data_IF_563841693299
#
_entry.id   IF_563841693299
#
_cell.length_a   1.000
_cell.length_b   1.000
_cell.length_c   1.000
_cell.angle_alpha   90.00
_cell.angle_beta   90.00
_cell.angle_gamma   90.00
#
_symmetry.space_group_name_H-M   'P 1'
#
loop_
_entity.id
_entity.type
_entity.pdbx_description
1 polymer ?
#
# COMPACT_ATOMS: atom_id res chain seq x y z
N UNK A 1 -9.38 -3.91 -20.37
CA UNK A 1 -8.38 -3.87 -21.33
C UNK A 1 -7.45 -2.62 -20.68
N UNK A 2 -6.32 -2.84 -20.33
CA UNK A 2 -5.10 -2.35 -20.04
C UNK A 2 -4.56 -1.53 -21.55
N UNK A 3 -4.23 -0.07 -21.42
CA UNK A 3 -4.00 0.56 -22.70
C UNK A 3 -2.58 0.68 -22.39
N UNK A 4 -1.93 0.09 -23.37
CA UNK A 4 -0.42 -0.34 -23.64
C UNK A 4 0.27 1.05 -23.56
N UNK A 5 -0.62 2.11 -24.08
CA UNK A 5 -0.20 3.36 -24.59
C UNK A 5 0.03 4.35 -22.79
N UNK A 6 -0.51 3.83 -21.73
CA UNK A 6 -0.37 4.83 -20.40
C UNK A 6 1.32 4.72 -20.10
N UNK A 7 1.42 3.42 -19.95
CA UNK A 7 2.28 2.70 -19.54
C UNK A 7 4.00 3.48 -20.35
N UNK A 8 3.85 3.95 -21.36
CA UNK A 8 4.98 4.15 -22.30
C UNK A 8 5.07 5.62 -21.63
N UNK A 9 4.12 6.52 -21.36
CA UNK A 9 4.37 7.68 -20.38
C UNK A 9 5.07 7.79 -19.37
N UNK A 10 4.73 6.12 -18.82
CA UNK A 10 5.12 6.36 -17.43
C UNK A 10 6.68 5.96 -17.11
N UNK A 11 6.85 4.99 -18.27
CA UNK A 11 8.05 4.73 -18.32
C UNK A 11 8.75 6.26 -18.80
N UNK A 12 8.63 7.30 -19.48
CA UNK A 12 9.08 8.01 -20.20
C UNK A 12 9.35 8.99 -18.71
N UNK A 13 8.51 9.18 -17.81
CA UNK A 13 8.35 9.83 -16.97
C UNK A 13 9.37 9.54 -15.44
N UNK A 14 9.21 8.34 -15.82
CA UNK A 14 10.61 7.66 -14.86
C UNK A 14 12.17 7.85 -15.41
N UNK A 15 12.35 7.90 -16.77
CA UNK A 15 13.08 7.91 -17.35
C UNK A 15 14.17 9.76 -17.03
N UNK A 16 12.98 10.94 -17.29
CA UNK A 16 12.88 12.20 -16.83
C UNK A 16 13.56 12.32 -15.64
N UNK A 17 12.62 11.53 -14.59
CA UNK A 17 13.09 11.47 -13.07
C UNK A 17 14.26 11.01 -12.64
N UNK A 18 14.65 9.73 -13.22
CA UNK A 18 15.90 9.36 -12.98
C UNK A 18 17.15 10.19 -13.73
N UNK A 19 17.27 11.51 -14.68
CA UNK A 19 18.23 12.07 -15.15
C UNK A 19 18.02 12.90 -14.09
N UNK A 20 17.18 13.52 -13.54
CA UNK A 20 17.16 14.71 -12.34
C UNK A 20 17.47 14.23 -11.38
N UNK A 21 17.26 12.84 -10.83
CA UNK A 21 17.56 12.04 -9.61
C UNK A 21 19.63 11.87 -9.87
N UNK A 22 19.52 11.74 -10.71
CA UNK A 22 21.01 11.63 -11.33
C UNK A 22 22.15 13.26 -10.92
N UNK A 23 21.50 14.09 -11.84
CA UNK A 23 22.07 15.31 -12.02
C UNK A 23 21.73 15.84 -10.63
N UNK A 24 21.21 15.74 -9.62
CA UNK A 24 20.78 15.79 -8.42
C UNK A 24 21.87 15.10 -7.13
N UNK A 25 22.35 14.15 -7.28
CA UNK A 25 23.00 13.17 -6.99
C UNK A 25 22.01 12.40 -5.53
N UNK A 26 20.81 12.34 -6.19
CA UNK A 26 19.87 11.68 -5.19
C UNK A 26 19.61 10.09 -5.32
N UNK A 27 19.59 9.18 -4.22
CA UNK A 27 19.14 7.63 -4.70
C UNK A 27 17.77 7.82 -4.39
N UNK A 28 17.10 6.72 -5.26
CA UNK A 28 15.80 6.05 -5.27
C UNK A 28 15.97 4.94 -5.68
N UNK A 29 14.88 4.48 -5.43
CA UNK A 29 14.13 2.88 -5.35
C UNK A 29 12.99 2.85 -6.08
N UNK A 30 12.88 1.76 -7.30
CA UNK A 30 11.60 1.74 -7.50
C UNK A 30 10.58 0.99 -6.50
N UNK A 31 9.54 1.05 -6.26
CA UNK A 31 8.19 0.65 -4.93
C UNK A 31 7.36 0.15 -5.46
N UNK A 32 6.88 -0.84 -4.69
CA UNK A 32 5.07 -1.44 -4.58
C UNK A 32 4.96 -1.93 -5.52
N UNK A 33 3.89 -2.03 -6.42
CA UNK A 33 3.32 -2.66 -7.79
C UNK A 33 4.67 -1.90 -8.69
N UNK A 34 4.65 -1.45 -8.87
CA UNK A 34 5.98 -0.34 -10.05
C UNK A 34 6.82 -1.63 -9.87
N UNK A 35 7.89 -1.50 -8.78
CA UNK A 35 8.53 -3.16 -8.69
C UNK A 35 8.28 -4.23 -8.49
N UNK A 36 7.36 -4.45 -8.37
CA UNK A 36 6.48 -6.29 -8.86
C UNK A 36 6.42 -6.24 -10.07
N UNK A 37 6.08 -5.20 -11.19
CA UNK A 37 6.02 -5.11 -12.45
C UNK A 37 7.62 -5.15 -13.33
N UNK A 38 8.35 -4.37 -12.59
CA UNK A 38 10.01 -4.05 -12.99
C UNK A 38 10.41 -6.01 -12.97
N UNK A 39 10.36 -6.39 -11.64
CA UNK A 39 10.82 -7.62 -11.48
C UNK A 39 10.19 -9.10 -12.12
N UNK A 40 9.00 -9.22 -12.04
CA UNK A 40 8.81 -10.61 -12.82
C UNK A 40 8.14 -10.16 -14.37
N UNK A 41 7.85 -8.53 -15.01
CA UNK A 41 7.64 -8.69 -16.12
C UNK A 41 8.70 -7.62 -17.34
N UNK A 42 9.16 -6.95 -16.69
CA UNK A 42 10.56 -6.38 -17.26
C UNK A 42 9.61 -5.19 -17.85
N UNK A 43 8.47 -4.78 -17.81
CA UNK A 43 7.70 -3.62 -17.69
C UNK A 43 7.10 -2.76 -16.81
N UNK A 44 6.01 -1.83 -16.98
CA UNK A 44 5.33 -0.90 -16.24
C UNK A 44 3.89 -1.22 -16.45
N UNK A 45 3.01 -1.53 -16.40
CA UNK A 45 1.38 -2.54 -16.29
C UNK A 45 0.73 -1.00 -15.98
N UNK A 46 0.85 -0.35 -14.94
CA UNK A 46 -0.18 0.73 -14.70
C UNK A 46 0.05 2.13 -14.90
N UNK A 47 -0.74 2.86 -14.84
CA UNK A 47 -1.07 4.56 -15.25
C UNK A 47 -0.41 5.03 -14.08
N UNK A 48 0.49 4.83 -13.57
CA UNK A 48 1.08 5.84 -12.55
C UNK A 48 2.59 4.47 -12.10
N UNK A 49 3.48 5.15 -11.66
CA UNK A 49 4.62 4.46 -10.72
C UNK A 49 5.11 4.73 -9.36
N UNK A 50 5.48 3.84 -8.82
CA UNK A 50 5.96 4.77 -7.37
C UNK A 50 7.47 4.58 -7.26
N UNK A 51 8.14 5.38 -6.40
CA UNK A 51 9.61 5.35 -6.13
C UNK A 51 9.70 5.63 -4.30
N UNK A 52 10.56 5.45 -4.20
CA UNK A 52 10.78 5.66 -3.00
C UNK A 52 12.15 6.18 -3.02
N UNK A 53 12.36 7.30 -1.57
CA UNK A 53 13.56 7.99 -1.77
C UNK A 53 14.06 8.69 -0.65
N UNK A 54 15.38 8.76 0.61
CA UNK A 54 15.78 9.12 2.04
C UNK A 54 14.71 10.53 1.77
N UNK A 55 14.45 11.00 2.92
CA UNK A 55 13.87 11.94 2.71
C UNK A 55 14.29 13.13 2.70
N UNK A 56 15.61 12.99 2.85
CA UNK A 56 16.52 14.22 3.16
C UNK A 56 17.14 14.66 1.55
N UNK A 57 17.06 13.54 0.05
CA UNK A 57 16.90 13.16 -1.27
C UNK A 57 16.02 14.08 -1.21
N UNK A 58 14.74 13.37 -0.77
CA UNK A 58 13.10 13.86 -0.54
C UNK A 58 13.02 15.73 -0.69
N UNK A 59 13.47 16.37 0.29
CA UNK A 59 13.55 17.40 0.76
C UNK A 59 14.18 18.10 -0.18
N UNK A 60 15.82 17.87 -0.64
CA UNK A 60 15.93 18.37 -2.24
C UNK A 60 15.14 18.81 -3.17
N UNK A 61 14.91 17.27 -3.40
CA UNK A 61 14.27 17.34 -4.90
C UNK A 61 13.04 18.14 -4.94
N UNK A 62 11.89 18.17 -3.73
CA UNK A 62 10.90 19.22 -3.71
C UNK A 62 11.28 20.61 -4.24
N UNK A 63 12.59 21.16 -3.18
CA UNK A 63 13.39 22.41 -3.70
C UNK A 63 13.97 22.72 -5.13
N UNK A 64 14.68 21.65 -5.47
CA UNK A 64 14.84 21.59 -6.63
C UNK A 64 13.61 22.32 -7.69
N UNK A 65 12.99 21.22 -7.89
CA UNK A 65 11.85 20.73 -9.12
C UNK A 65 10.95 21.97 -8.54
N UNK A 66 11.18 22.64 -7.07
CA UNK A 66 10.45 24.76 -6.83
C UNK A 66 10.86 25.39 -7.86
N UNK A 67 11.89 25.39 -8.14
CA UNK A 67 12.30 26.33 -9.33
C UNK A 67 12.79 26.39 -10.48
N UNK A 68 12.52 24.84 -11.02
CA UNK A 68 12.45 24.56 -12.25
C UNK A 68 11.35 24.58 -13.10
N UNK A 69 11.07 25.49 -14.49
CA UNK A 69 10.27 25.76 -15.07
C UNK A 69 9.95 24.86 -16.25
N UNK A 70 8.61 24.26 -15.68
CA UNK A 70 8.07 22.71 -16.25
C UNK A 70 7.27 23.38 -17.35
N UNK A 71 7.07 22.50 -18.61
CA UNK A 71 6.27 23.11 -19.62
C UNK A 71 5.09 22.25 -19.99
N UNK A 72 5.25 20.75 -19.70
CA UNK A 72 4.45 19.88 -20.08
C UNK A 72 4.47 18.94 -19.02
N UNK A 73 4.94 19.44 -17.97
CA UNK A 73 4.94 18.59 -16.58
C UNK A 73 4.50 19.74 -15.14
N UNK A 74 4.10 18.77 -14.50
CA UNK A 74 4.11 19.35 -13.19
C UNK A 74 4.88 18.53 -12.22
N UNK A 75 5.29 19.29 -11.29
CA UNK A 75 5.72 18.40 -10.00
C UNK A 75 4.46 19.11 -8.91
N UNK A 76 4.15 18.39 -7.83
CA UNK A 76 3.10 18.46 -6.99
C UNK A 76 3.62 18.26 -6.08
N UNK A 77 3.43 18.71 -4.51
CA UNK A 77 4.07 18.30 -3.17
C UNK A 77 2.96 19.82 -2.57
N UNK A 78 3.34 18.96 -1.32
CA UNK A 78 2.68 19.90 -0.10
C UNK A 78 3.54 21.30 0.29
N UNK A 79 4.92 21.33 -0.68
CA UNK A 79 5.78 22.12 -0.52
C UNK A 79 5.20 23.33 -1.58
N UNK A 80 5.29 22.83 -2.55
CA UNK A 80 4.33 24.07 -3.78
C UNK A 80 3.40 23.99 -3.39
N UNK A 81 2.34 23.02 -3.72
CA UNK A 81 0.97 22.64 -3.87
C UNK A 81 -0.11 22.76 -3.13
N UNK A 82 -0.39 24.31 -2.58
CA UNK A 82 -1.14 23.92 -1.13
C UNK A 82 -2.60 22.50 -1.30
N UNK A 83 -2.90 22.67 -2.58
CA UNK A 83 -3.83 21.29 -2.88
C UNK A 83 -3.22 20.31 -2.97
N UNK A 84 -2.13 19.71 -2.61
CA UNK A 84 -1.36 18.43 -2.37
C UNK A 84 -1.76 17.86 -1.19
N UNK A 85 -2.01 16.33 -1.20
CA UNK A 85 -3.38 15.68 0.04
C UNK A 85 -2.06 15.63 1.19
N UNK A 86 -1.12 15.08 1.01
CA UNK A 86 -0.19 14.25 1.91
C UNK A 86 1.35 14.86 1.91
N UNK A 87 1.94 13.94 2.77
CA UNK A 87 3.52 14.25 2.51
C UNK A 87 4.45 13.54 1.95
N UNK A 88 4.01 13.66 0.47
CA UNK A 88 4.54 13.06 -0.88
C UNK A 88 4.81 13.89 -2.13
N UNK A 89 5.41 13.69 -3.03
CA UNK A 89 5.56 14.37 -4.14
C UNK A 89 4.94 13.49 -5.38
N UNK A 90 4.33 14.21 -6.64
CA UNK A 90 4.08 13.21 -8.29
C UNK A 90 5.30 14.33 -9.25
N UNK A 91 5.47 13.66 -9.39
CA UNK A 91 6.30 14.28 -11.57
C UNK A 91 4.91 13.90 -12.06
N UNK A 92 4.56 15.09 -13.04
CA UNK A 92 3.17 14.38 -13.68
C UNK A 92 3.43 15.36 -15.21
N UNK A 93 2.72 13.98 -16.44
CA UNK A 93 2.34 14.75 -17.20
C UNK A 93 1.41 15.28 -17.46
N UNK A 94 1.55 16.84 -17.64
CA UNK A 94 0.49 18.01 -17.29
C UNK A 94 -0.17 17.91 -18.96
N UNK A 95 0.26 17.45 -19.97
CA UNK A 95 -0.64 17.19 -21.07
C UNK A 95 -1.89 15.73 -21.14
N UNK A 96 -1.83 15.15 -19.91
CA UNK A 96 -2.86 13.72 -19.86
C UNK A 96 -3.17 13.97 -18.86
N UNK A 97 -4.57 13.74 -18.29
CA UNK A 97 -5.48 13.26 -17.44
C UNK A 97 -5.73 12.22 -16.87
N UNK A 98 -5.67 11.88 -15.61
CA UNK A 98 -6.10 11.09 -14.39
C UNK A 98 -6.53 11.59 -13.54
N UNK A 99 -8.10 11.02 -13.42
CA UNK A 99 -8.87 11.19 -12.65
C UNK A 99 -8.93 10.21 -11.51
N UNK A 100 -9.33 10.41 -9.88
CA UNK A 100 -8.84 9.17 -9.23
C UNK A 100 -10.89 9.68 -8.90
N UNK A 101 -11.55 8.86 -8.88
CA UNK A 101 -13.06 8.79 -8.48
C UNK A 101 -13.13 9.32 -7.05
N UNK A 102 -11.99 8.61 -6.51
CA UNK A 102 -12.38 7.62 -5.33
C UNK A 102 -12.09 8.84 -4.42
N UNK A 103 -11.67 9.96 -4.26
CA UNK A 103 -11.11 11.36 -4.08
C UNK A 103 -12.58 12.27 -4.40
N UNK A 104 -12.78 13.08 -3.13
CA UNK A 104 -13.58 14.57 -3.09
C UNK A 104 -13.11 15.67 -4.20
N UNK A 105 -12.06 15.76 -4.20
CA UNK A 105 -11.41 16.94 -4.33
C UNK A 105 -11.72 17.14 -6.15
N UNK A 106 -12.47 18.03 -5.85
CA UNK A 106 -12.08 19.02 -7.26
C UNK A 106 -11.19 19.21 -7.92
N UNK A 107 -10.41 18.96 -6.90
CA UNK A 107 -9.15 19.52 -6.62
C UNK A 107 -7.31 19.06 -7.02
N UNK A 108 -7.61 17.75 -7.12
CA UNK A 108 -6.63 16.70 -7.61
C UNK A 108 -6.82 16.03 -8.89
N UNK A 109 -6.64 16.87 -10.10
CA UNK A 109 -6.10 16.35 -11.31
C UNK A 109 -5.00 16.26 -12.04
N UNK A 110 -4.78 14.97 -12.06
CA UNK A 110 -2.99 15.14 -12.17
C UNK A 110 -3.42 14.32 -13.33
N UNK A 111 -1.80 14.89 -14.34
CA UNK A 111 -1.73 13.55 -15.18
C UNK A 111 -1.53 12.20 -15.25
N UNK A 112 -1.01 11.47 -15.67
CA UNK A 112 -0.31 10.54 -15.76
C UNK A 112 1.01 10.71 -14.79
N UNK A 113 1.57 9.67 -13.83
CA UNK A 113 2.43 10.42 -12.61
C UNK A 113 3.66 9.11 -11.94
N UNK A 114 4.61 9.81 -11.55
CA UNK A 114 5.21 9.29 -10.94
C UNK A 114 5.20 9.53 -9.43
N UNK A 115 4.47 8.77 -8.83
CA UNK A 115 4.79 9.11 -7.29
C UNK A 115 5.75 9.10 -6.61
N UNK A 116 6.18 9.88 -5.49
CA UNK A 116 7.60 10.15 -4.90
C UNK A 116 7.44 10.06 -3.18
N UNK A 117 7.46 8.55 -2.44
CA UNK A 117 7.60 8.25 -1.34
C UNK A 117 8.80 8.56 -0.08
N UNK A 118 8.63 9.56 0.66
CA UNK A 118 9.98 9.93 1.55
C UNK A 118 9.89 8.49 2.73
N UNK A 119 11.07 8.01 2.34
CA UNK A 119 11.20 7.24 3.75
C UNK A 119 11.45 8.14 5.23
N UNK A 120 10.75 7.54 6.07
CA UNK A 120 10.12 8.59 7.57
C UNK A 120 11.35 7.70 8.41
N UNK A 121 12.23 8.51 8.68
CA UNK A 121 12.99 8.11 9.95
C UNK A 121 12.06 7.84 11.33
N UNK A 122 12.31 6.98 12.19
CA UNK A 122 11.68 6.95 13.99
C UNK A 122 11.90 8.22 14.65
N UNK A 123 10.89 8.24 15.37
CA UNK A 123 11.13 9.57 15.10
C UNK A 123 11.50 9.45 17.38
N UNK A 124 12.04 10.21 18.00
CA UNK A 124 12.92 9.79 19.09
C UNK A 124 12.02 9.59 20.05
N UNK A 125 10.59 10.81 20.18
CA UNK A 125 9.61 10.33 21.46
C UNK A 125 8.41 10.58 20.60
N UNK A 126 7.24 9.33 22.18
CA UNK A 126 5.99 9.17 21.75
C UNK A 126 5.49 10.59 21.40
N UNK A 127 5.66 11.77 21.83
CA UNK A 127 4.83 12.82 22.01
C UNK A 127 5.43 13.33 20.60
N UNK A 128 6.51 12.98 19.88
CA UNK A 128 6.93 14.07 18.77
C UNK A 128 5.91 13.22 17.83
N UNK A 129 6.28 11.77 17.69
CA UNK A 129 5.44 11.23 17.07
C UNK A 129 3.79 11.24 17.23
N UNK A 130 3.53 11.32 18.31
CA UNK A 130 2.01 12.06 18.15
C UNK A 130 1.62 13.77 17.54
N UNK A 131 2.23 13.93 17.95
CA UNK A 131 2.73 15.65 17.20
C UNK A 131 2.68 15.21 15.57
N UNK A 132 3.80 14.52 15.18
CA UNK A 132 3.84 15.01 13.66
C UNK A 132 2.50 13.98 13.41
N UNK A 133 2.08 12.93 13.43
CA UNK A 133 0.79 12.39 13.33
C UNK A 133 -0.50 13.17 13.38
N UNK A 134 -0.24 13.94 14.54
CA UNK A 134 -1.55 14.73 14.54
C UNK A 134 -1.16 16.05 13.17
N UNK A 135 -0.75 16.72 12.81
CA UNK A 135 -0.37 17.18 11.72
C UNK A 135 -1.08 16.91 10.20
N UNK A 136 0.01 15.20 10.16
CA UNK A 136 -0.03 15.00 8.91
C UNK A 136 -1.16 14.01 8.80
N UNK A 137 -2.57 13.93 9.71
CA UNK A 137 -3.89 13.10 9.48
C UNK A 137 -4.52 14.60 9.21
N UNK A 138 -4.35 15.76 10.32
CA UNK A 138 -5.25 16.87 10.08
C UNK A 138 -5.57 16.91 8.50
N UNK A 139 -3.84 17.09 7.99
CA UNK A 139 -3.71 17.17 6.67
C UNK A 139 -4.40 16.67 5.43
N UNK A 140 -4.34 15.56 5.57
CA UNK A 140 -4.77 14.68 4.86
C UNK A 140 -6.26 14.82 4.58
N UNK A 141 -6.59 14.03 6.33
CA UNK A 141 -8.22 14.76 6.40
C UNK A 141 -9.23 15.85 6.09
N UNK A 142 -8.39 16.79 5.42
CA UNK A 142 -8.97 17.46 4.87
C UNK A 142 -9.30 17.77 3.43
N UNK A 143 -8.80 16.88 2.41
CA UNK A 143 -9.07 16.16 1.44
C UNK A 143 -9.90 14.99 1.25
N UNK A 144 -10.06 14.22 2.43
CA UNK A 144 -10.41 12.93 2.38
C UNK A 144 -12.03 13.24 2.39
N UNK A 145 -12.98 12.71 1.32
CA UNK A 145 -14.36 12.97 1.32
C UNK A 145 -15.34 12.60 2.42
N UNK A 146 -14.69 10.92 3.28
CA UNK A 146 -15.67 10.28 3.98
C UNK A 146 -14.50 9.54 4.64
N UNK A 147 -13.60 9.47 5.69
CA UNK A 147 -13.10 8.53 6.19
C UNK A 147 -13.00 8.42 7.63
N UNK A 148 -13.72 7.65 8.23
CA UNK A 148 -13.40 7.80 9.61
C UNK A 148 -13.69 8.94 10.49
N UNK A 149 -14.12 9.82 10.72
CA UNK A 149 -14.67 10.34 12.04
C UNK A 149 -14.51 9.65 13.56
N UNK A 150 -15.44 7.98 13.32
CA UNK A 150 -15.36 7.36 14.08
C UNK A 150 -14.22 7.02 15.13
N UNK A 151 -13.33 7.59 15.14
CA UNK A 151 -11.55 7.40 15.85
C UNK A 151 -11.48 8.84 15.97
N UNK A 152 -11.61 9.24 17.63
CA UNK A 152 -11.36 10.42 18.42
C UNK A 152 -10.42 10.80 18.21
N UNK A 153 -9.32 10.34 17.66
CA UNK A 153 -8.08 10.57 16.86
C UNK A 153 -8.07 11.59 15.65
N UNK A 154 -8.93 11.70 15.27
CA UNK A 154 -9.30 12.72 14.11
C UNK A 154 -10.12 14.00 14.71
N UNK A 155 -10.73 14.08 15.74
CA UNK A 155 -11.75 15.41 15.85
C UNK A 155 -10.92 16.56 16.07
N UNK A 156 -9.62 16.44 16.72
CA UNK A 156 -9.27 17.68 17.18
C UNK A 156 -8.31 17.99 15.95
N UNK A 157 -7.11 17.08 15.05
CA UNK A 157 -6.31 17.33 14.17
C UNK A 157 -7.14 18.60 12.94
N UNK A 158 -8.52 18.51 12.58
CA UNK A 158 -8.81 18.91 11.82
C UNK A 158 -9.19 20.21 11.93
N UNK A 159 -9.83 20.59 12.83
CA UNK A 159 -10.57 22.11 12.96
C UNK A 159 -9.13 23.02 13.33
N UNK A 160 -7.99 22.60 13.90
CA UNK A 160 -6.25 22.62 14.51
C UNK A 160 -6.23 23.60 12.70
N UNK A 161 -6.06 22.22 11.80
CA UNK A 161 -5.71 22.83 10.63
C UNK A 161 -6.78 23.93 9.63
N UNK A 162 -7.44 23.71 10.12
CA UNK A 162 -8.74 24.65 9.79
C UNK A 162 -8.24 26.23 9.44
N UNK A 163 -8.28 26.50 11.36
CA UNK A 163 -7.85 27.20 11.87
C UNK A 163 -6.19 28.43 11.49
N UNK A 164 -4.95 27.04 11.35
CA UNK A 164 -4.32 27.46 10.82
C UNK A 164 -4.12 28.19 9.18
N UNK A 165 -4.66 27.67 8.38
CA UNK A 165 -5.07 28.19 7.36
C UNK A 165 -5.77 29.27 7.26
N UNK A 166 -6.60 30.12 8.04
CA UNK A 166 -6.26 31.43 7.85
C UNK A 166 -5.08 31.90 8.26
N UNK A 167 -4.17 32.20 8.12
CA UNK A 167 -3.24 32.75 8.33
C UNK A 167 -2.29 32.57 6.24
N UNK A 168 -2.85 31.68 5.49
CA UNK A 168 -2.96 31.24 4.07
C UNK A 168 -2.63 29.77 4.21
N UNK A 169 -3.15 29.23 3.02
CA UNK A 169 -3.67 27.52 2.95
C UNK A 169 -1.96 27.46 2.16
N UNK A 170 -1.16 28.00 1.62
CA UNK A 170 0.35 27.88 1.19
C UNK A 170 1.33 27.77 2.56
N UNK A 171 1.27 28.93 3.18
CA UNK A 171 1.91 29.27 4.59
C UNK A 171 1.69 27.68 5.16
N UNK A 172 0.60 27.49 5.35
CA UNK A 172 0.67 26.16 6.34
C UNK A 172 0.88 24.94 5.80
N UNK A 173 0.76 24.65 4.61
CA UNK A 173 1.16 23.54 3.99
C UNK A 173 2.37 23.49 3.81
N UNK A 174 3.15 24.38 3.80
CA UNK A 174 5.04 24.87 3.33
C UNK A 174 5.11 24.30 5.36
N UNK A 175 4.55 25.15 5.77
CA UNK A 175 5.23 24.54 7.11
C UNK A 175 5.09 23.56 8.13
N UNK A 176 3.59 22.63 7.30
CA UNK A 176 3.71 20.93 7.72
C UNK A 176 4.90 20.51 6.94
N UNK A 177 4.61 20.64 5.71
CA UNK A 177 6.12 19.97 5.34
C UNK A 177 7.37 20.32 5.67
N UNK A 178 7.78 21.05 5.88
CA UNK A 178 9.31 21.78 6.53
C UNK A 178 9.25 21.12 7.67
N UNK A 179 8.20 20.83 8.62
CA UNK A 179 8.16 20.62 10.08
C UNK A 179 8.16 18.98 10.37
N UNK A 180 7.45 18.05 9.22
CA UNK A 180 7.51 16.69 8.58
C UNK A 180 9.01 16.35 8.08
N UNK A 181 9.64 16.81 7.38
CA UNK A 181 11.16 17.24 6.52
C UNK A 181 12.11 16.96 7.58
N UNK A 182 12.06 18.13 8.60
CA UNK A 182 13.07 18.18 9.66
C UNK A 182 12.83 17.16 10.47
N UNK A 183 11.67 16.48 11.00
CA UNK A 183 11.64 15.47 12.07
C UNK A 183 11.79 13.80 11.23
N UNK A 184 11.85 14.08 10.54
CA UNK A 184 12.68 12.51 9.30
C UNK A 184 13.62 12.51 8.94
N UNK A 185 14.26 13.92 8.54
CA UNK A 185 15.83 14.49 8.46
C UNK A 185 17.05 12.86 9.05
N UNK A 186 17.88 13.13 8.80
CA UNK A 186 19.28 12.18 9.28
C UNK A 186 19.22 10.70 8.25
N UNK A 187 19.72 10.03 9.04
CA UNK A 187 20.41 8.35 8.62
C UNK A 187 19.20 7.72 9.22
N UNK A 188 18.94 6.64 8.98
CA UNK A 188 18.14 5.28 9.33
C UNK A 188 19.14 4.47 9.98
N UNK A 189 18.59 4.54 11.72
CA UNK A 189 19.28 4.27 12.58
C UNK A 189 18.96 3.11 13.33
N UNK A 190 17.80 2.59 13.44
CA UNK A 190 16.73 1.55 13.77
C UNK A 190 15.73 1.63 13.15
N UNK A 191 14.65 2.34 12.87
CA UNK A 191 13.23 1.71 12.42
C UNK A 191 13.31 3.23 11.20
N UNK A 192 12.27 2.73 10.35
CA UNK A 192 12.24 3.69 9.37
C UNK A 192 10.36 3.23 8.78
N UNK A 193 9.66 4.60 7.86
CA UNK A 193 8.34 4.14 7.10
C UNK A 193 8.60 4.58 6.31
N UNK A 194 7.37 3.87 5.60
CA UNK A 194 6.70 4.41 3.99
C UNK A 194 5.10 4.78 4.18
N UNK A 195 4.58 5.51 3.13
CA UNK A 195 3.33 5.69 3.42
C UNK A 195 2.71 6.43 2.21
N UNK A 196 2.04 6.15 1.56
CA UNK A 196 0.98 6.95 0.73
C UNK A 196 0.05 7.62 1.07
N UNK A 197 -0.80 8.05 0.60
CA UNK A 197 -2.16 8.97 0.98
C UNK A 197 -3.11 8.33 1.59
N UNK A 198 -3.58 8.04 2.54
CA UNK A 198 -4.38 7.53 3.22
C UNK A 198 -4.40 6.33 2.88
N UNK A 199 -2.91 5.46 3.14
CA UNK A 199 -2.47 4.39 2.98
C UNK A 199 -2.18 4.09 5.04
N UNK A 200 -1.88 2.89 4.95
CA UNK A 200 -1.18 2.61 6.49
C UNK A 200 0.39 2.86 6.21
N UNK A 201 1.03 3.21 7.46
CA UNK A 201 2.39 3.34 8.35
C UNK A 201 2.82 1.83 7.75
N UNK A 202 3.45 1.44 6.86
CA UNK A 202 4.64 0.49 6.83
C UNK A 202 6.03 1.00 7.51
N UNK A 203 6.23 -0.01 8.57
CA UNK A 203 7.35 0.31 8.77
C UNK A 203 8.52 -0.80 8.92
N UNK A 204 9.87 -0.14 8.62
CA UNK A 204 10.82 -1.27 8.54
C UNK A 204 11.82 -1.56 9.52
N UNK A 205 12.26 -2.13 9.67
CA UNK A 205 13.87 -2.76 10.87
C UNK A 205 15.28 -2.25 10.57
N UNK A 206 15.35 -1.69 8.95
CA UNK A 206 15.95 -1.55 8.31
C UNK A 206 16.29 -0.41 7.29
N UNK A 207 16.91 -0.20 7.00
CA UNK A 207 17.22 0.57 5.63
C UNK A 207 16.69 0.34 4.25
N UNK A 208 15.73 0.34 3.46
CA UNK A 208 15.05 -0.24 2.42
C UNK A 208 16.11 0.62 1.11
N UNK A 209 16.72 1.49 1.33
CA UNK A 209 17.84 1.73 0.32
C UNK A 209 19.36 2.15 0.83
N UNK A 210 19.45 0.85 1.88
CA UNK A 210 21.23 1.10 2.10
C UNK A 210 21.95 0.21 0.60
N UNK A 211 21.38 -0.68 0.11
CA UNK A 211 22.30 -0.63 -1.62
C UNK A 211 21.22 -1.05 -2.24
N UNK A 212 21.57 -0.69 -3.41
CA UNK A 212 20.38 -0.84 -4.54
C UNK A 212 21.01 -1.46 -6.08
N UNK A 213 20.50 -1.92 -6.88
CA UNK A 213 20.62 -2.81 -8.31
C UNK A 213 19.65 -2.00 -8.98
N UNK A 214 20.00 -2.53 -10.35
CA UNK A 214 19.83 -1.93 -11.82
C UNK A 214 18.37 -2.87 -12.29
N UNK A 215 17.26 -2.67 -12.34
CA UNK A 215 16.48 -3.44 -13.07
C UNK A 215 15.79 -3.15 -14.27
N UNK A 216 15.88 -4.03 -15.65
CA UNK A 216 15.57 -3.27 -17.10
C UNK A 216 14.45 -3.32 -17.20
N UNK A 217 13.64 -2.16 -17.51
CA UNK A 217 12.45 -1.98 -17.81
C UNK A 217 12.04 -1.28 -19.39
N UNK A 218 11.46 -2.03 -20.51
CA UNK A 218 11.43 -1.54 -21.84
C UNK A 218 12.87 -1.09 -21.86
N UNK A 219 13.67 -2.13 -21.92
CA UNK A 219 15.54 -1.63 -22.34
C UNK A 219 15.73 -0.53 -21.66
N UNK A 220 15.27 0.50 -20.64
CA UNK A 220 16.02 1.38 -19.40
C UNK A 220 16.10 0.74 -18.43
N UNK A 221 17.42 0.85 -17.88
CA UNK A 221 18.06 0.78 -16.50
C UNK A 221 17.08 1.28 -15.37
N UNK A 222 16.59 1.19 -14.54
CA UNK A 222 16.04 2.16 -13.10
C UNK A 222 16.52 1.19 -11.65
N UNK A 223 16.65 1.89 -11.18
CA UNK A 223 17.42 1.41 -10.02
C UNK A 223 15.85 0.90 -8.37
N UNK A 224 16.56 -0.42 -7.91
CA UNK A 224 15.68 -1.33 -7.24
C UNK A 224 16.43 -1.75 -6.39
N UNK A 225 15.98 -0.96 -4.84
CA UNK A 225 16.37 -2.23 -3.57
C UNK A 225 16.84 -3.61 -4.09
N UNK A 226 18.28 -3.91 -3.30
CA UNK A 226 18.67 -4.98 -3.22
C UNK A 226 17.18 -6.01 -2.64
N UNK A 227 16.33 -5.45 -1.63
CA UNK A 227 15.64 -6.08 -0.50
C UNK A 227 14.44 -6.07 -0.99
N UNK A 228 14.45 -5.59 -2.71
CA UNK A 228 12.96 -5.59 -3.01
C UNK A 228 11.87 -6.72 -2.60
N UNK A 229 12.69 -7.82 -2.69
CA UNK A 229 12.03 -9.11 -2.87
C UNK A 229 11.56 -9.71 -1.13
N UNK A 230 12.22 -8.74 -0.22
CA UNK A 230 11.86 -8.62 1.32
C UNK A 230 10.87 -7.80 1.56
N UNK A 231 11.01 -6.91 1.00
CA UNK A 231 10.30 -5.31 1.07
C UNK A 231 8.67 -5.68 0.20
N UNK A 232 8.68 -6.61 -0.63
CA UNK A 232 7.27 -7.25 -1.65
C UNK A 232 6.41 -8.13 -0.61
N UNK A 233 7.41 -9.09 -0.15
CA UNK A 233 6.80 -9.92 0.64
C UNK A 233 6.27 -9.58 1.82
N UNK A 234 6.60 -8.30 2.57
CA UNK A 234 6.19 -7.70 3.65
C UNK A 234 4.46 -7.16 2.82
N UNK A 235 4.57 -6.50 1.56
CA UNK A 235 3.58 -5.25 1.23
C UNK A 235 2.35 -6.43 0.57
N UNK A 236 2.39 -7.33 -0.02
CA UNK A 236 1.78 -7.95 -0.65
C UNK A 236 1.01 -9.39 -0.16
N UNK A 237 2.28 -9.79 0.55
CA UNK A 237 2.37 -10.82 1.10
C UNK A 237 2.85 -11.89 -0.01
N UNK A 238 3.23 -13.21 0.25
CA UNK A 238 3.74 -14.15 -0.44
C UNK A 238 3.46 -14.76 -1.88
N UNK A 239 2.63 -14.22 -2.50
CA UNK A 239 1.98 -14.58 -4.01
C UNK A 239 2.43 -13.88 -4.85
N UNK A 240 3.14 -12.53 -4.47
CA UNK A 240 3.33 -11.55 -5.42
C UNK A 240 3.81 -11.61 -6.77
N UNK A 241 4.78 -12.62 -7.02
CA UNK A 241 5.10 -12.80 -8.38
C UNK A 241 4.41 -14.15 -9.01
N UNK A 242 3.52 -14.46 -8.55
CA UNK A 242 2.44 -15.15 -9.32
C UNK A 242 1.02 -14.27 -9.91
N UNK A 243 0.20 -14.00 -8.82
CA UNK A 243 -1.22 -12.91 -8.89
C UNK A 243 -0.67 -11.88 -7.72
N UNK A 244 -0.71 -10.57 -8.61
CA UNK A 244 -0.95 -9.45 -7.58
C UNK A 244 -2.37 -9.55 -7.80
N UNK A 245 -3.27 -9.05 -6.23
CA UNK A 245 -4.77 -8.55 -6.72
C UNK A 245 -4.78 -7.48 -7.19
N UNK A 246 -5.43 -7.49 -8.24
CA UNK A 246 -6.29 -6.17 -9.52
C UNK A 246 -6.75 -5.55 -8.30
N UNK A 247 -6.44 -4.18 -7.79
CA UNK A 247 -6.90 -3.49 -6.92
C UNK A 247 -7.59 -2.84 -8.61
N UNK A 248 -9.39 -2.79 -8.66
CA UNK A 248 -10.03 -2.07 -9.08
C UNK A 248 -9.63 -0.74 -8.46
N UNK A 249 -9.04 0.33 -9.02
CA UNK A 249 -9.01 1.73 -8.84
C UNK A 249 -9.67 2.28 -10.20
N UNK A 250 -10.92 3.10 -9.46
CA UNK A 250 -11.74 3.95 -10.26
C UNK A 250 -11.17 5.04 -10.89
N UNK A 251 -9.96 4.58 -11.53
CA UNK A 251 -9.38 5.93 -12.23
C UNK A 251 -9.42 5.70 -13.54
N UNK A 252 -10.31 7.38 -13.96
CA UNK A 252 -10.14 7.01 -15.56
C UNK A 252 -8.97 8.10 -16.10
N UNK A 253 -8.27 7.74 -17.30
CA UNK A 253 -6.88 8.18 -17.73
C UNK A 253 -7.56 8.67 -19.72
N UNK A 254 -6.94 9.87 -19.65
CA UNK A 254 -7.42 10.47 -20.74
C UNK A 254 -5.80 11.21 -21.05
N UNK A 255 -5.53 10.33 -22.42
CA UNK A 255 -4.12 10.31 -22.71
C UNK A 255 -4.27 11.78 -23.99
N UNK A 256 -5.23 11.94 -24.61
CA UNK A 256 -5.18 12.91 -25.44
C UNK A 256 -6.07 14.01 -24.72
N UNK A 257 -6.21 14.18 -23.87
CA UNK A 257 -6.54 15.31 -23.08
C UNK A 257 -5.78 16.06 -21.65
N UNK A 258 -5.40 17.77 -21.62
CA UNK A 258 -4.52 17.94 -20.80
C UNK A 258 -5.19 18.00 -19.13
N UNK A 259 -5.05 18.04 -18.33
CA UNK A 259 -5.37 18.61 -16.92
C UNK A 259 -5.86 19.51 -17.16
N UNK A 260 -5.16 20.95 -17.68
CA UNK A 260 -5.78 22.34 -17.98
C UNK A 260 -6.73 22.35 -18.67
N UNK A 261 -7.10 21.54 -19.69
CA UNK A 261 -8.13 21.50 -20.44
C UNK A 261 -9.30 21.23 -19.79
N UNK A 262 -9.11 19.26 -19.28
CA UNK A 262 -10.41 18.64 -17.99
C UNK A 262 -10.59 19.70 -17.46
N UNK A 263 -10.19 20.31 -16.26
CA UNK A 263 -10.39 21.42 -15.39
C UNK A 263 -10.75 22.72 -15.90
N UNK A 264 -10.56 23.27 -16.62
CA UNK A 264 -11.86 24.51 -17.44
C UNK A 264 -13.40 23.48 -17.60
N UNK A 265 -13.41 22.42 -18.79
CA UNK A 265 -14.07 21.57 -18.63
C UNK A 265 -15.33 21.10 -17.47
N UNK A 266 -14.50 20.98 -16.03
CA UNK A 266 -14.98 21.04 -14.87
C UNK A 266 -15.24 21.98 -14.61
N UNK A 267 -14.94 23.18 -14.74
CA UNK A 267 -15.01 24.58 -14.26
C UNK A 267 -16.30 25.10 -14.77
N UNK A 268 -16.14 24.74 -16.27
CA UNK A 268 -17.82 25.45 -16.94
C UNK A 268 -18.73 24.49 -16.30
N UNK A 269 -18.39 22.78 -16.22
CA UNK A 269 -19.97 21.88 -15.79
C UNK A 269 -19.81 21.91 -14.38
N UNK A 270 -19.66 22.89 -13.53
CA UNK A 270 -19.31 23.11 -12.25
C UNK A 270 -20.44 22.31 -11.26
N UNK A 271 -21.89 22.66 -11.51
CA UNK A 271 -22.86 22.03 -11.01
C UNK A 271 -23.46 21.19 -11.18
N UNK A 272 -22.86 20.39 -12.41
CA UNK A 272 -23.23 18.81 -12.30
C UNK A 272 -22.24 17.97 -11.81
N UNK A 273 -20.88 18.18 -11.81
CA UNK A 273 -19.87 17.74 -10.81
C UNK A 273 -19.74 17.74 -9.58
N UNK A 274 -20.52 18.62 -9.15
CA UNK A 274 -20.87 19.13 -7.26
C UNK A 274 -21.93 18.21 -7.10
N UNK A 275 -22.82 17.65 -8.21
CA UNK A 275 -24.22 17.04 -8.05
C UNK A 275 -23.75 15.59 -8.12
N UNK A 276 -22.95 15.05 -8.96
CA UNK A 276 -21.79 13.69 -9.12
C UNK A 276 -21.48 13.45 -7.49
N UNK A 277 -20.68 14.20 -7.05
CA UNK A 277 -19.70 14.33 -5.93
C UNK A 277 -20.30 14.02 -4.63
N UNK A 278 -21.26 15.16 -4.57
CA UNK A 278 -22.62 14.88 -3.20
C UNK A 278 -23.55 13.85 -3.46
N UNK A 279 -23.67 13.21 -4.51
CA UNK A 279 -24.31 11.84 -4.95
C UNK A 279 -23.43 10.86 -4.38
N UNK A 280 -22.15 10.91 -4.77
CA UNK A 280 -20.95 9.67 -4.29
C UNK A 280 -21.01 9.95 -2.73
N UNK A 281 -20.74 11.18 -2.22
CA UNK A 281 -20.53 11.20 -1.08
C UNK A 281 -21.99 10.64 -0.11
N UNK A 282 -23.24 10.93 -0.27
CA UNK A 282 -24.51 10.60 0.19
C UNK A 282 -24.29 8.70 0.00
N UNK A 283 -23.63 8.50 -1.01
CA UNK A 283 -24.06 7.37 -1.45
C UNK A 283 -23.28 6.15 -0.69
N UNK A 284 -21.75 6.74 -0.19
CA UNK A 284 -20.72 6.28 0.45
C UNK A 284 -21.16 6.46 1.80
N UNK A 285 -21.55 7.81 2.32
CA UNK A 285 -22.05 7.41 3.57
C UNK A 285 -23.10 6.29 4.00
N UNK A 286 -24.57 6.23 3.00
CA UNK A 286 -25.37 4.87 3.37
C UNK A 286 -24.62 4.06 3.00
N UNK A 287 -23.58 3.69 2.23
CA UNK A 287 -23.17 2.43 2.19
C UNK A 287 -22.08 2.02 3.96
N UNK A 288 -22.06 3.23 4.13
CA UNK A 288 -20.86 3.29 5.55
C UNK A 288 -21.90 2.70 6.63
N UNK A 289 -23.08 3.54 6.80
CA UNK A 289 -24.11 3.03 7.95
C UNK A 289 -24.93 1.93 8.06
N UNK A 290 -24.74 1.45 6.41
CA UNK A 290 -25.42 0.20 6.17
C UNK A 290 -24.20 -0.98 6.38
N UNK A 291 -23.09 -0.48 6.35
CA UNK A 291 -22.51 -1.22 7.06
C UNK A 291 -22.44 -2.35 8.55
N UNK A 292 -22.81 -1.64 9.42
CA UNK A 292 -23.41 -2.00 10.52
C UNK A 292 -24.52 -3.31 10.69
N UNK A 293 -25.24 -3.63 9.46
CA UNK A 293 -25.61 -4.81 9.04
C UNK A 293 -24.39 -5.99 8.55
N UNK A 294 -23.61 -4.97 8.20
CA UNK A 294 -21.85 -5.78 7.43
C UNK A 294 -21.18 -6.62 8.72
N UNK A 295 -21.47 -7.00 10.05
CA UNK A 295 -21.04 -8.21 10.79
C UNK A 295 -21.35 -9.68 10.10
N UNK A 296 -22.45 -9.69 9.78
CA UNK A 296 -22.85 -10.98 9.63
C UNK A 296 -22.37 -10.87 8.52
N UNK A 297 -22.52 -10.37 7.23
CA UNK A 297 -21.60 -10.20 5.73
C UNK A 297 -20.42 -10.91 6.16
N UNK A 298 -19.46 -10.06 6.57
CA UNK A 298 -18.06 -10.01 7.26
C UNK A 298 -18.05 -11.36 7.58
N UNK A 299 -18.88 -11.86 8.34
CA UNK A 299 -18.83 -13.12 9.20
C UNK A 299 -18.86 -14.34 7.95
N UNK A 300 -19.89 -13.93 7.00
CA UNK A 300 -20.38 -15.25 5.99
C UNK A 300 -18.78 -14.68 5.26
N UNK A 301 -18.15 -13.93 4.44
CA UNK A 301 -17.01 -13.63 4.01
C UNK A 301 -15.85 -14.13 4.31
N UNK A 302 -15.82 -14.55 5.63
CA UNK A 302 -14.59 -14.78 6.26
C UNK A 302 -14.82 -15.80 6.23
N UNK A 303 -15.68 -16.70 6.59
CA UNK A 303 -16.28 -18.25 6.58
C UNK A 303 -16.06 -18.62 5.26
N UNK A 304 -16.46 -17.75 4.26
CA UNK A 304 -16.10 -18.22 2.63
C UNK A 304 -14.61 -18.30 1.97
N UNK A 305 -13.54 -16.88 2.84
CA UNK A 305 -12.19 -17.00 2.86
C UNK A 305 -11.67 -17.90 3.16
N UNK A 306 -12.09 -18.43 4.24
CA UNK A 306 -11.65 -19.51 5.37
C UNK A 306 -11.22 -20.81 4.36
N UNK A 307 -12.80 -21.31 4.07
CA UNK A 307 -13.12 -22.19 3.15
C UNK A 307 -12.36 -22.32 1.49
N UNK A 308 -12.13 -21.16 1.32
CA UNK A 308 -11.61 -21.56 -0.10
C UNK A 308 -10.10 -21.60 0.02
N UNK A 309 -9.42 -20.88 1.37
CA UNK A 309 -8.17 -20.86 1.87
C UNK A 309 -7.78 -22.49 2.36
N UNK A 310 -8.74 -23.36 2.70
CA UNK A 310 -8.81 -24.21 3.41
C UNK A 310 -8.54 -25.46 1.96
N UNK A 311 -9.57 -25.29 1.16
CA UNK A 311 -9.09 -25.69 -0.33
C UNK A 311 -7.87 -25.67 -1.20
N UNK A 312 -7.50 -24.54 -1.42
CA UNK A 312 -6.04 -24.06 -1.94
C UNK A 312 -5.26 -24.82 -1.02
N UNK A 313 -5.01 -24.82 0.38
CA UNK A 313 -4.02 -25.40 0.98
C UNK A 313 -4.02 -27.03 0.67
N UNK A 314 -5.57 -27.87 0.67
CA UNK A 314 -5.28 -28.83 0.62
C UNK A 314 -4.86 -29.34 -0.69
N UNK A 315 -5.33 -28.61 -1.87
CA UNK A 315 -4.50 -29.11 -3.15
C UNK A 315 -3.11 -28.95 -3.03
N UNK A 316 -2.26 -27.49 -2.23
CA UNK A 316 -0.87 -27.03 -2.31
C UNK A 316 -0.49 -28.42 -1.44
N UNK A 317 -0.87 -28.93 -0.35
CA UNK A 317 -0.05 -30.01 0.18
C UNK A 317 -0.61 -31.74 0.07
N UNK A 318 -1.69 -31.90 -0.90
CA UNK A 318 -1.42 -33.36 -1.90
C UNK A 318 -0.47 -34.12 -2.35
N UNK A 319 0.52 -33.59 -3.04
CA UNK A 319 1.89 -33.52 -3.39
C UNK A 319 3.01 -33.74 -2.57
N UNK A 320 2.70 -33.06 -1.58
CA UNK A 320 3.74 -33.02 -0.44
C UNK A 320 3.69 -34.00 0.87
N UNK A 321 2.53 -34.36 0.99
CA UNK A 321 1.90 -35.17 2.24
C UNK A 321 3.39 -36.20 2.50
N UNK A 322 3.76 -36.83 1.44
CA UNK A 322 4.85 -38.31 1.29
C UNK A 322 6.32 -37.21 2.09
N UNK A 323 6.90 -36.43 1.74
CA UNK A 323 8.01 -35.54 2.16
C UNK A 323 7.74 -35.07 3.42
N UNK A 324 6.22 -34.45 3.98
CA UNK A 324 5.72 -33.81 5.28
C UNK A 324 6.20 -34.88 6.43
N UNK A 325 5.23 -36.26 5.55
CA UNK A 325 5.75 -37.53 6.59
C UNK A 325 6.84 -37.91 6.69
N UNK A 326 7.90 -38.21 6.09
CA UNK A 326 9.08 -37.84 6.24
C UNK A 326 10.11 -37.50 7.10
N UNK A 327 9.75 -36.13 6.72
CA UNK A 327 10.30 -34.74 7.43
C UNK A 327 9.67 -35.00 9.25
N UNK A 328 8.79 -35.32 9.64
CA UNK A 328 7.64 -35.31 10.51
C UNK A 328 8.89 -36.20 11.34
N UNK A 329 8.54 -37.61 10.58
CA UNK A 329 9.25 -39.37 11.26
C UNK A 329 10.68 -39.06 11.71
N UNK A 330 11.51 -38.08 10.98
CA UNK A 330 13.12 -38.06 11.25
C UNK A 330 12.84 -36.46 11.99
N UNK A 331 11.93 -36.14 12.47
CA UNK A 331 12.14 -35.12 13.62
C UNK A 331 12.87 -33.74 12.94
N UNK A 332 12.82 -33.98 12.01
CA UNK A 332 13.67 -32.10 10.99
C UNK A 332 12.13 -30.99 11.22
N UNK A 333 11.88 -30.35 12.32
CA UNK A 333 11.10 -29.86 12.39
C UNK A 333 11.59 -28.32 11.96
N UNK A 334 12.90 -28.20 12.01
CA UNK A 334 13.13 -27.19 11.20
C UNK A 334 12.64 -27.19 9.61
N UNK A 335 13.02 -27.50 8.67
CA UNK A 335 12.80 -28.05 7.30
C UNK A 335 10.96 -27.92 7.30
N UNK A 336 10.53 -29.18 8.42
CA UNK A 336 9.30 -29.07 8.21
C UNK A 336 8.20 -27.90 8.46
N UNK A 337 9.06 -27.33 9.57
CA UNK A 337 7.96 -25.70 9.85
C UNK A 337 8.24 -24.45 8.51
N UNK A 338 9.59 -24.89 7.88
CA UNK A 338 9.09 -24.29 6.29
C UNK A 338 8.29 -24.50 5.61
N UNK A 339 7.93 -25.62 5.45
CA UNK A 339 6.69 -26.50 4.54
C UNK A 339 5.48 -26.07 4.70
N UNK A 340 5.42 -25.84 6.42
CA UNK A 340 4.17 -26.12 6.78
C UNK A 340 3.68 -24.22 7.08
N UNK A 341 4.83 -23.14 6.72
CA UNK A 341 4.64 -22.09 6.77
C UNK A 341 3.30 -21.66 6.31
N UNK A 342 2.75 -21.81 5.00
CA UNK A 342 1.53 -21.71 4.49
C UNK A 342 0.33 -21.69 5.18
N UNK A 343 0.03 -22.99 5.87
CA UNK A 343 -0.62 -23.50 6.62
C UNK A 343 -0.48 -22.65 8.21
N UNK A 344 1.33 -22.68 8.85
CA UNK A 344 0.79 -21.78 9.86
C UNK A 344 -0.07 -20.34 9.75
N UNK A 345 0.47 -19.95 8.75
CA UNK A 345 -0.16 -18.42 8.43
C UNK A 345 -1.33 -18.61 8.44
N UNK A 346 -2.20 -19.13 8.04
CA UNK A 346 -3.83 -19.43 7.62
C UNK A 346 -4.00 -19.64 9.18
N UNK A 347 -3.43 -20.77 9.86
CA UNK A 347 -4.14 -21.00 11.19
C UNK A 347 -4.02 -19.33 12.14
N UNK A 348 -3.14 -18.86 11.82
CA UNK A 348 -3.06 -17.93 13.14
C UNK A 348 -3.58 -16.71 12.24
N UNK A 349 -4.22 -15.93 11.44
CA UNK A 349 -5.26 -15.21 10.46
C UNK A 349 -6.41 -15.78 11.58
N UNK A 350 -6.92 -17.12 11.14
CA UNK A 350 -8.04 -17.48 11.96
C UNK A 350 -7.98 -17.37 13.42
N UNK A 351 -7.14 -17.51 13.90
CA UNK A 351 -6.87 -17.33 15.47
C UNK A 351 -6.97 -16.16 16.04
N UNK A 352 -6.59 -15.36 15.53
CA UNK A 352 -6.73 -14.06 15.48
C UNK A 352 -8.11 -13.56 15.31
N UNK A 353 -8.95 -13.74 14.59
CA UNK A 353 -10.32 -13.98 14.20
C UNK A 353 -11.19 -14.83 15.63
N UNK A 354 -10.52 -15.33 16.45
CA UNK A 354 -11.03 -16.36 17.43
C UNK A 354 -12.07 -17.63 16.39
N UNK A 355 -11.27 -18.01 15.50
CA UNK A 355 -11.59 -19.18 15.10
C UNK A 355 -10.71 -20.53 14.41
N UNK A 356 -11.31 -21.42 14.97
CA UNK A 356 -10.10 -22.83 14.34
C UNK A 356 -10.29 -23.08 12.99
N UNK A 357 -8.79 -23.25 12.91
CA UNK A 357 -8.91 -23.81 11.17
C UNK A 357 -7.62 -25.33 11.11
N UNK A 358 -8.45 -25.77 10.38
CA UNK A 358 -7.45 -27.12 9.85
C UNK A 358 -7.60 -27.84 8.29
N UNK A 359 -6.71 -28.19 7.77
CA UNK A 359 -6.88 -28.66 6.38
C UNK A 359 -7.62 -29.76 6.02
N UNK A 360 -6.88 -30.57 6.80
CA UNK A 360 -7.12 -32.03 7.54
C UNK A 360 -6.61 -32.36 8.92
N UNK A 361 -6.76 -33.60 9.16
CA UNK A 361 -6.45 -33.75 10.43
C UNK A 361 -4.97 -34.19 10.61
N UNK A 362 -4.40 -34.55 9.50
CA UNK A 362 -2.93 -34.71 9.80
C UNK A 362 -2.17 -33.49 9.53
N UNK A 363 -2.36 -32.69 9.10
CA UNK A 363 -1.62 -31.11 8.85
C UNK A 363 -1.99 -30.63 10.27
N UNK A 364 -3.43 -30.47 10.51
CA UNK A 364 -3.56 -30.13 11.71
C UNK A 364 -2.28 -30.20 13.16
N UNK A 365 -2.53 -31.67 12.73
CA UNK A 365 -1.59 -32.45 14.42
C UNK A 365 -0.17 -31.97 14.05
N UNK A 366 0.60 -32.22 12.58
CA UNK A 366 1.67 -31.65 12.66
C UNK A 366 1.77 -29.81 13.03
N UNK A 367 0.98 -29.39 12.60
CA UNK A 367 1.33 -27.96 12.87
C UNK A 367 1.00 -27.53 14.59
N UNK A 368 0.25 -28.16 15.22
CA UNK A 368 0.40 -28.26 16.60
C UNK A 368 1.45 -28.71 17.71
N UNK A 369 2.39 -29.98 16.81
CA UNK A 369 3.55 -30.18 17.32
C UNK A 369 4.43 -29.13 17.11
N UNK A 370 4.41 -28.48 15.74
CA UNK A 370 5.33 -27.70 15.41
C UNK A 370 5.16 -25.98 16.33
N UNK A 371 4.00 -25.80 16.73
CA UNK A 371 3.78 -25.24 17.36
C UNK A 371 4.18 -25.18 19.14
N UNK A 372 4.12 -25.82 19.87
CA UNK A 372 4.72 -26.47 21.00
C UNK A 372 6.56 -26.63 20.54
N UNK A 373 6.72 -27.30 19.85
CA UNK A 373 7.92 -27.23 19.38
C UNK A 373 8.89 -26.01 19.71
N UNK A 374 8.19 -24.55 19.17
CA UNK A 374 8.83 -23.42 19.11
C UNK A 374 8.17 -22.68 20.14
N UNK A 375 7.48 -23.45 21.43
CA UNK A 375 7.39 -22.55 22.66
C UNK A 375 5.95 -22.50 22.48
N UNK A 376 4.96 -21.88 21.62
CA UNK A 376 3.54 -21.78 21.62
C UNK A 376 2.35 -22.92 22.04
N UNK A 377 3.22 -23.25 23.21
CA UNK A 377 1.95 -24.44 23.77
C UNK A 377 0.59 -24.09 23.86
N UNK A 378 0.26 -22.66 24.26
CA UNK A 378 -1.07 -22.00 24.82
C UNK A 378 -1.78 -21.83 23.67
N UNK A 379 -1.08 -21.55 22.32
CA UNK A 379 -1.67 -21.28 21.09
C UNK A 379 -2.31 -22.96 20.30
N UNK A 380 -1.39 -23.64 20.63
CA UNK A 380 -1.78 -25.07 20.26
C UNK A 380 -2.53 -25.65 20.91
N UNK A 381 -3.26 -25.70 22.63
CA UNK A 381 -3.96 -26.00 23.35
C UNK A 381 -5.17 -25.02 22.63
N UNK A 382 -4.99 -23.68 23.17
CA UNK A 382 -6.40 -22.79 22.50
C UNK A 382 -6.73 -23.12 20.73
N UNK A 383 -6.34 -23.56 20.18
CA UNK A 383 -6.76 -24.16 18.89
C UNK A 383 -6.88 -25.02 18.56
N UNK A 384 -7.00 -26.16 19.42
CA UNK A 384 -7.67 -27.22 19.91
C UNK A 384 -9.07 -27.75 20.33
N UNK A 385 -9.25 -26.70 21.16
CA UNK A 385 -10.49 -26.16 21.90
C UNK A 385 -11.27 -25.22 20.72
N UNK A 386 -10.80 -24.73 20.14
CA UNK A 386 -11.84 -23.94 18.87
C UNK A 386 -11.81 -24.38 17.94
N UNK A 387 -11.06 -25.40 17.33
CA UNK A 387 -10.95 -26.15 16.01
C UNK A 387 -12.11 -27.28 16.01
N UNK A 388 -13.52 -26.77 15.42
CA UNK A 388 -14.27 -28.46 15.46
C UNK A 388 -13.40 -29.16 14.58
N UNK A 389 -13.98 -30.54 14.97
CA UNK A 389 -14.11 -31.44 14.44
C UNK A 389 -14.00 -31.88 13.39
N UNK A 390 -15.42 -31.42 12.48
CA UNK A 390 -15.58 -31.46 11.05
C UNK A 390 -14.59 -30.48 10.04
N UNK A 391 -13.72 -29.89 10.37
CA UNK A 391 -12.72 -28.78 9.53
C UNK A 391 -11.36 -30.01 9.70
N UNK A 392 -11.59 -31.28 10.61
CA UNK A 392 -10.50 -32.40 10.34
C UNK A 392 -10.37 -32.99 9.32
N UNK A 393 -12.27 -33.25 9.14
CA UNK A 393 -12.25 -34.19 7.78
C UNK A 393 -11.52 -33.00 6.32
N UNK A 394 -11.56 -34.30 5.30
CA UNK A 394 -10.97 -34.01 4.07
C UNK A 394 -12.20 -33.36 3.28
N UNK A 395 -11.92 -31.73 2.66
CA UNK A 395 -12.83 -30.98 2.19
C UNK A 395 -13.19 -32.04 0.99
N UNK A 396 -12.80 -32.74 0.62
CA UNK A 396 -13.14 -33.51 -0.82
C UNK A 396 -13.52 -34.87 -0.13
N UNK A 397 -14.77 -35.28 -0.03
CA UNK A 397 -15.04 -36.88 0.03
C UNK A 397 -14.90 -37.08 -1.14
N UNK A 398 -14.05 -38.12 -1.58
CA UNK A 398 -13.22 -39.06 -2.26
C UNK A 398 -14.71 -40.01 -2.51
N UNK A 399 -15.40 -39.66 -2.21
CA UNK A 399 -16.88 -40.46 -2.95
C UNK A 399 -16.73 -40.50 -4.74
N UNK A 400 -15.81 -40.52 -5.81
CA UNK A 400 -15.65 -40.69 -6.51
C UNK A 400 -15.10 -42.08 -6.87
N UNK A 401 -16.35 -43.22 -7.05
CA UNK A 401 -15.96 -44.90 -7.65
C UNK A 401 -15.22 -44.41 -9.09
#
# INVERSE_FOLDING_TARGET
MYDKSASIYVVKLLEELDDICKKNNISYSLYGKTAVSAITKHTIEDDCARIIMHNDDFTKLCKAMSKERLYTRTFDSMYNNPEYMDYSARYCNSETTNISLDQKSNTFMSGIYVEILPIRNEETTKFQHFKLRFFEHGWEKHFCSFVNVESFKYLLPVPIINIMKLTGKNKTSKKIFEKLSLAYSGKITSRCSIKGFNETLETFSYDPLAKTKNVEIDGKSFSISTRMDSILDKLFSYDWRNEIPKEEKDNIVLLDTSCKQFSRTLTRNKNIWKRYFRRKSRHMFIYKFSNKYDRQKKHIWSLAKRTGTRARLHFYYMPKMGVIRNLEKNKDYYRLSQIMRPNRIATLIAFKQGKGFAVNKELFDIQMMLFRFEGNDEIADKLEEITPEYYMNSIISLDSK
#
